data_IF_201741683802
#
_entry.id   IF_201741683802
#
_cell.length_a   1.000
_cell.length_b   1.000
_cell.length_c   1.000
_cell.angle_alpha   90.00
_cell.angle_beta   90.00
_cell.angle_gamma   90.00
#
_symmetry.space_group_name_H-M   'P 1'
#
loop_
_entity.id
_entity.type
_entity.pdbx_description
1 polymer ?
#
# COMPACT_ATOMS: atom_id res chain seq x y z
N UNK A 1 7.59 27.52 20.51
CA UNK A 1 7.55 26.36 18.96
C UNK A 1 8.04 27.02 18.09
N UNK A 2 8.75 26.96 17.14
CA UNK A 2 8.89 27.49 15.69
C UNK A 2 9.02 27.00 14.72
N UNK A 3 8.27 26.62 13.79
CA UNK A 3 7.84 26.12 12.22
C UNK A 3 6.23 26.64 11.75
N UNK A 4 5.87 26.01 10.70
CA UNK A 4 4.91 26.21 10.18
C UNK A 4 3.92 24.75 9.81
N UNK A 5 3.14 24.09 10.03
CA UNK A 5 1.45 23.56 9.60
C UNK A 5 1.23 23.22 8.05
N UNK A 6 1.36 22.92 7.29
CA UNK A 6 0.15 22.98 6.38
C UNK A 6 -0.59 21.55 6.15
N UNK A 7 -1.66 21.71 6.31
CA UNK A 7 -3.24 20.79 6.22
C UNK A 7 -3.25 20.80 4.60
N UNK A 8 -3.02 19.74 4.39
CA UNK A 8 -3.32 19.31 2.48
C UNK A 8 -4.48 18.39 2.78
N UNK A 9 -5.40 19.35 2.29
CA UNK A 9 -6.69 18.18 1.75
C UNK A 9 -6.94 17.74 0.21
N UNK A 10 -6.46 16.38 0.39
CA UNK A 10 -6.39 15.82 -1.24
C UNK A 10 -7.61 15.32 -1.38
N UNK A 11 -8.13 15.81 -2.45
CA UNK A 11 -8.95 14.79 -3.26
C UNK A 11 -8.50 13.52 -3.98
N UNK A 12 -9.39 12.80 -4.45
CA UNK A 12 -9.42 11.79 -5.86
C UNK A 12 -8.51 10.33 -5.47
N UNK A 13 -7.98 10.61 -3.98
CA UNK A 13 -7.42 9.36 -3.68
C UNK A 13 -7.63 8.15 -4.17
N UNK A 14 -8.53 7.38 -4.32
CA UNK A 14 -9.47 5.98 -4.65
C UNK A 14 -9.43 6.45 -6.15
N UNK A 15 -8.74 7.37 -6.73
CA UNK A 15 -8.67 7.06 -8.33
C UNK A 15 -6.76 7.07 -8.70
N UNK A 16 -6.23 7.33 -7.92
CA UNK A 16 -4.71 7.41 -7.37
C UNK A 16 -4.02 8.38 -8.52
N UNK A 17 -4.90 9.16 -8.24
CA UNK A 17 -4.11 10.60 -8.92
C UNK A 17 -3.95 12.12 -8.05
N UNK A 18 -5.10 11.74 -7.12
CA UNK A 18 -5.34 13.23 -6.90
C UNK A 18 -3.84 13.88 -6.09
N UNK A 19 -2.78 13.13 -5.06
CA UNK A 19 -1.81 13.64 -4.52
C UNK A 19 -0.52 13.79 -5.92
N UNK A 20 -0.85 13.26 -6.66
CA UNK A 20 0.12 14.03 -8.23
C UNK A 20 0.22 15.12 -8.53
N UNK A 21 -1.66 14.96 -9.01
CA UNK A 21 -2.30 16.57 -9.20
C UNK A 21 -1.59 17.89 -8.29
N UNK A 22 -1.91 17.49 -7.45
CA UNK A 22 -1.48 18.61 -5.94
C UNK A 22 0.09 19.02 -5.99
N UNK A 23 1.08 17.88 -6.25
CA UNK A 23 2.01 18.23 -6.36
C UNK A 23 2.98 19.38 -7.38
N UNK A 24 2.31 18.73 -8.67
CA UNK A 24 2.60 19.12 -9.93
C UNK A 24 1.80 20.63 -9.93
N UNK A 25 0.56 21.14 -9.41
CA UNK A 25 0.33 22.44 -8.73
C UNK A 25 1.31 22.83 -7.70
N UNK A 26 2.01 22.38 -7.19
CA UNK A 26 3.15 23.26 -6.14
C UNK A 26 2.63 22.75 -4.56
N UNK A 27 1.78 22.32 -4.54
CA UNK A 27 1.63 22.26 -2.93
C UNK A 27 2.24 21.56 -1.82
N UNK A 28 3.51 21.22 -2.33
CA UNK A 28 4.86 20.79 -1.51
C UNK A 28 5.73 21.86 -1.52
N UNK A 29 6.29 23.18 -2.11
CA UNK A 29 6.70 23.87 -2.68
C UNK A 29 6.21 25.37 -1.68
N UNK A 30 4.76 25.71 -2.01
CA UNK A 30 4.60 27.28 -1.57
C UNK A 30 3.17 26.89 -0.19
N UNK A 31 3.47 27.51 1.01
CA UNK A 31 4.59 27.60 1.52
C UNK A 31 5.62 26.10 1.33
N UNK A 32 7.12 26.21 1.48
CA UNK A 32 7.64 25.25 1.56
C UNK A 32 7.58 23.60 2.19
N UNK A 33 7.60 22.61 2.12
CA UNK A 33 7.37 21.69 2.86
C UNK A 33 8.16 20.60 3.50
N UNK A 34 8.69 20.35 4.24
CA UNK A 34 10.20 19.70 4.50
C UNK A 34 10.07 18.50 4.97
N UNK A 35 8.56 17.85 5.34
CA UNK A 35 8.35 16.46 5.86
C UNK A 35 6.94 16.39 5.72
N UNK A 36 6.32 15.07 5.19
CA UNK A 36 4.85 15.03 5.27
C UNK A 36 4.43 13.68 5.88
N UNK A 37 3.32 13.60 6.40
CA UNK A 37 2.79 12.61 7.22
C UNK A 37 1.20 12.48 6.90
N UNK A 38 1.20 11.50 6.60
CA UNK A 38 -0.30 10.46 6.72
C UNK A 38 -1.11 9.71 7.32
N UNK A 39 -1.95 9.49 7.43
CA UNK A 39 -2.50 8.24 8.26
C UNK A 39 -4.36 7.97 7.41
N UNK A 40 -4.37 6.94 7.79
CA UNK A 40 -5.66 6.02 7.07
C UNK A 40 -6.14 5.55 8.75
N UNK A 41 -7.14 5.55 9.01
CA UNK A 41 -8.00 4.69 9.82
C UNK A 41 -7.83 3.15 9.24
N UNK A 42 -7.61 2.02 10.54
CA UNK A 42 -7.72 0.61 9.70
C UNK A 42 -8.34 -0.20 10.32
N UNK A 43 -9.70 -0.47 9.88
CA UNK A 43 -10.88 -1.51 10.31
C UNK A 43 -10.31 -2.72 10.45
N UNK A 44 -9.31 -3.72 10.08
CA UNK A 44 -8.41 -4.97 9.84
C UNK A 44 -8.21 -4.93 11.40
N UNK A 45 -7.90 -4.01 12.13
CA UNK A 45 -7.29 -3.69 13.59
C UNK A 45 -7.97 -3.04 14.92
N UNK A 46 -8.24 -3.67 15.75
CA UNK A 46 -9.20 -3.23 16.50
C UNK A 46 -8.36 -1.87 17.19
N UNK A 47 -9.40 -0.64 17.48
CA UNK A 47 -9.17 0.40 18.31
C UNK A 47 -8.63 -0.14 19.21
N UNK A 48 -7.24 1.41 19.53
CA UNK A 48 -6.67 1.29 20.51
C UNK A 48 -5.16 0.50 19.82
N UNK A 49 -5.16 0.70 18.69
CA UNK A 49 -3.62 0.49 17.64
C UNK A 49 -2.74 1.37 16.97
N UNK A 50 -1.33 1.68 16.72
CA UNK A 50 -1.29 2.32 15.56
C UNK A 50 0.07 1.80 15.21
N UNK A 51 -0.70 1.30 13.41
CA UNK A 51 0.49 0.38 12.95
C UNK A 51 1.44 1.45 11.88
N UNK A 52 2.92 1.18 12.08
CA UNK A 52 3.68 1.78 11.19
C UNK A 52 4.87 0.69 10.42
N UNK A 53 5.79 0.66 9.67
CA UNK A 53 6.57 -0.15 9.79
C UNK A 53 7.65 0.96 8.51
N UNK A 54 8.67 1.08 8.77
CA UNK A 54 9.88 1.18 8.06
C UNK A 54 9.92 0.60 6.29
N UNK A 55 10.27 1.31 4.98
CA UNK A 55 10.20 0.77 4.50
C UNK A 55 8.61 0.41 3.44
N UNK A 56 8.43 -0.27 2.93
CA UNK A 56 7.37 -0.67 1.72
C UNK A 56 5.78 -0.97 2.83
N UNK A 57 5.08 -0.03 2.62
CA UNK A 57 3.96 -0.34 3.82
C UNK A 57 2.88 -0.75 2.32
N UNK A 58 2.38 -0.21 1.53
CA UNK A 58 1.50 -0.20 0.20
C UNK A 58 2.03 -0.34 -0.80
N UNK A 59 1.40 -1.43 -1.34
CA UNK A 59 1.81 -1.74 -3.07
C UNK A 59 1.19 -0.70 -4.00
N UNK A 60 2.20 -0.20 -5.23
CA UNK A 60 2.02 -0.33 -6.31
C UNK A 60 1.08 -0.78 -7.17
N UNK A 61 -0.09 -0.14 -7.91
CA UNK A 61 -0.82 -0.62 -8.96
C UNK A 61 -0.82 -0.63 -10.40
N UNK A 62 -0.93 -1.87 -10.89
CA UNK A 62 -1.30 -1.80 -12.53
C UNK A 62 -2.49 -2.38 -13.12
N UNK A 63 -2.77 -1.96 -14.23
CA UNK A 63 -3.47 -2.72 -15.06
C UNK A 63 -3.05 -2.86 -16.37
N UNK A 64 -2.98 -3.86 -17.37
CA UNK A 64 -2.32 -4.38 -18.25
C UNK A 64 -3.56 -5.08 -19.37
N UNK A 65 -3.61 -4.85 -20.43
CA UNK A 65 -4.38 -5.26 -21.44
C UNK A 65 -3.07 -5.97 -22.43
N UNK A 66 -3.90 -7.60 -22.87
CA UNK A 66 -3.19 -7.91 -23.43
C UNK A 66 -4.19 -8.27 -25.33
N UNK A 67 -3.65 -7.92 -26.00
CA UNK A 67 -4.89 -8.08 -27.01
C UNK A 67 -4.40 -9.12 -28.34
N UNK A 68 -4.22 -9.93 -28.83
CA UNK A 68 -3.93 -11.01 -29.41
C UNK A 68 -4.69 -11.42 -31.12
N UNK A 69 -3.88 -11.45 -31.86
CA UNK A 69 -4.60 -11.37 -33.66
C UNK A 69 -4.05 -12.49 -34.43
N UNK A 70 -5.30 -13.00 -34.97
CA UNK A 70 -4.25 -15.01 -35.63
C UNK A 70 -5.37 -14.74 -36.39
N UNK A 71 -5.75 -15.69 -37.14
CA UNK A 71 -5.89 -15.84 -38.11
C UNK A 71 -7.22 -17.28 -38.38
N UNK A 72 -8.52 -16.87 -37.98
CA UNK A 72 -9.86 -17.58 -37.60
C UNK A 72 -10.18 -18.37 -39.19
N UNK A 73 -10.64 -19.84 -38.92
CA UNK A 73 -11.60 -20.25 -40.15
C UNK A 73 -12.31 -21.47 -39.38
N UNK A 74 -13.04 -22.23 -40.38
CA UNK A 74 -13.81 -23.02 -40.05
C UNK A 74 -12.97 -24.26 -39.01
N UNK A 75 -13.73 -24.70 -37.84
CA UNK A 75 -13.19 -25.34 -37.36
C UNK A 75 -12.94 -26.95 -37.65
N UNK A 76 -13.54 -27.23 -38.34
CA UNK A 76 -12.71 -28.40 -39.27
C UNK A 76 -11.98 -28.37 -40.41
N UNK A 77 -11.46 -27.62 -40.57
CA UNK A 77 -10.60 -27.33 -41.49
C UNK A 77 -8.90 -26.12 -41.17
N UNK A 78 -8.81 -26.50 -39.65
CA UNK A 78 -7.56 -25.82 -38.86
C UNK A 78 -6.24 -25.34 -39.69
N UNK A 79 -6.44 -26.18 -40.97
CA UNK A 79 -4.73 -25.91 -41.52
C UNK A 79 -5.05 -24.03 -42.17
N UNK A 80 -3.82 -23.77 -41.92
CA UNK A 80 -3.18 -22.15 -42.21
C UNK A 80 -4.12 -21.38 -41.26
N UNK A 81 -4.42 -21.50 -40.11
CA UNK A 81 -5.11 -20.87 -38.85
C UNK A 81 -3.92 -20.66 -38.21
N UNK A 82 -4.35 -19.20 -37.57
CA UNK A 82 -3.32 -19.39 -35.99
C UNK A 82 -4.21 -18.92 -34.93
N UNK A 83 -4.45 -20.01 -34.67
CA UNK A 83 -5.93 -20.16 -33.17
C UNK A 83 -5.65 -19.11 -31.94
N UNK A 84 -6.35 -18.34 -31.76
CA UNK A 84 -5.86 -17.49 -30.76
C UNK A 84 -6.67 -18.27 -29.31
N UNK A 85 -7.31 -18.72 -29.60
CA UNK A 85 -7.86 -19.33 -28.46
C UNK A 85 -6.85 -20.12 -27.66
N UNK A 86 -5.99 -21.18 -28.63
CA UNK A 86 -4.70 -21.79 -28.20
C UNK A 86 -4.01 -20.53 -27.76
N UNK A 87 -3.55 -19.34 -28.51
CA UNK A 87 -2.01 -18.76 -28.04
C UNK A 87 -2.57 -18.13 -26.78
N UNK A 88 -3.85 -17.95 -26.29
CA UNK A 88 -4.49 -16.51 -25.39
C UNK A 88 -4.36 -17.87 -24.15
N UNK A 89 -4.93 -19.17 -24.06
CA UNK A 89 -4.65 -19.91 -22.89
C UNK A 89 -3.17 -20.20 -22.35
N UNK A 90 -2.20 -20.63 -23.53
CA UNK A 90 -0.75 -20.84 -23.16
C UNK A 90 -0.45 -19.45 -22.41
N UNK A 91 -0.90 -18.09 -22.82
CA UNK A 91 -0.38 -17.09 -22.63
C UNK A 91 -0.49 -16.61 -21.10
N UNK A 92 -1.82 -17.03 -20.76
CA UNK A 92 -2.67 -17.20 -19.26
C UNK A 92 -1.99 -18.07 -18.41
N UNK A 93 -1.63 -19.60 -18.64
CA UNK A 93 -0.82 -19.89 -18.23
C UNK A 93 0.81 -19.92 -17.50
N UNK A 94 1.77 -19.39 -18.60
CA UNK A 94 2.67 -18.56 -18.85
C UNK A 94 2.61 -17.31 -17.60
N UNK A 95 1.66 -16.39 -17.71
CA UNK A 95 1.85 -15.17 -16.82
C UNK A 95 1.61 -15.68 -15.83
N UNK A 96 0.94 -16.87 -14.85
CA UNK A 96 0.62 -17.26 -13.34
C UNK A 96 2.21 -17.56 -13.31
N UNK A 97 2.90 -18.38 -14.42
CA UNK A 97 4.11 -19.04 -13.56
C UNK A 97 5.28 -17.52 -12.95
N UNK A 98 4.93 -16.36 -13.69
CA UNK A 98 6.14 -15.21 -13.16
C UNK A 98 6.11 -15.39 -11.65
N UNK A 99 4.97 -14.93 -10.96
CA UNK A 99 5.09 -14.62 -9.39
C UNK A 99 5.86 -15.87 -9.03
N UNK A 100 5.62 -17.16 -9.09
CA UNK A 100 6.15 -18.16 -8.74
C UNK A 100 7.83 -18.99 -8.84
N UNK A 101 7.73 -18.37 -10.10
CA UNK A 101 9.48 -18.56 -10.83
C UNK A 101 10.96 -17.42 -10.39
N UNK A 102 10.24 -16.42 -10.73
CA UNK A 102 10.56 -15.47 -11.27
C UNK A 102 10.93 -14.15 -10.15
N UNK A 103 10.26 -14.24 -8.96
CA UNK A 103 10.32 -13.21 -7.60
C UNK A 103 11.12 -13.93 -6.71
N UNK A 104 12.28 -13.98 -6.45
CA UNK A 104 13.22 -14.49 -5.69
C UNK A 104 14.21 -13.29 -5.34
N UNK A 105 14.68 -13.14 -4.03
CA UNK A 105 15.81 -11.97 -3.83
C UNK A 105 16.70 -13.06 -3.48
N UNK A 106 18.14 -13.22 -3.71
CA UNK A 106 18.91 -13.91 -3.01
C UNK A 106 19.27 -13.35 -2.38
N UNK A 107 19.31 -14.67 -1.09
CA UNK A 107 19.46 -14.51 0.08
C UNK A 107 20.59 -13.65 1.01
N UNK A 108 20.90 -12.32 1.25
CA UNK A 108 21.91 -11.57 1.86
C UNK A 108 22.57 -12.34 3.31
N UNK A 109 22.07 -12.86 3.91
CA UNK A 109 22.18 -13.88 4.65
C UNK A 109 23.47 -14.89 4.11
N UNK A 110 24.61 -14.46 3.92
CA UNK A 110 25.52 -15.08 3.46
C UNK A 110 26.57 -16.11 4.87
N UNK A 111 25.38 -17.09 5.48
CA UNK A 111 26.29 -18.03 6.14
C UNK A 111 26.33 -18.92 5.17
N UNK A 112 27.85 -18.92 5.15
CA UNK A 112 29.09 -19.97 4.41
C UNK A 112 28.97 -21.25 5.97
N UNK A 113 28.40 -21.81 5.71
CA UNK A 113 28.53 -23.30 6.69
C UNK A 113 29.26 -24.37 5.91
N UNK A 114 30.37 -23.97 6.14
CA UNK A 114 31.49 -25.28 5.85
C UNK A 114 31.53 -26.55 6.88
N UNK A 115 30.66 -26.84 6.06
CA UNK A 115 30.41 -28.50 6.46
C UNK A 115 31.72 -29.54 6.08
N UNK A 116 32.71 -29.40 7.04
CA UNK A 116 34.02 -30.26 7.69
C UNK A 116 33.09 -31.73 7.61
N UNK A 117 33.09 -32.48 6.87
CA UNK A 117 33.18 -34.19 7.07
C UNK A 117 34.34 -34.80 8.01
N UNK A 118 34.49 -35.03 9.13
CA UNK A 118 35.80 -35.83 9.18
C UNK A 118 35.31 -37.06 9.65
N UNK A 119 35.68 -37.45 8.46
CA UNK A 119 35.66 -38.95 8.80
C UNK A 119 36.58 -40.07 9.51
N UNK A 120 36.42 -39.71 10.80
CA UNK A 120 37.68 -40.82 11.91
C UNK A 120 37.42 -42.25 11.05
N UNK A 121 38.03 -42.52 10.41
CA UNK A 121 38.79 -43.87 10.15
C UNK A 121 39.39 -44.40 11.31
N UNK A 122 39.07 -45.44 12.09
CA UNK A 122 39.73 -46.36 12.87
C UNK A 122 40.57 -47.23 12.52
N UNK A 123 41.60 -47.21 12.57
CA UNK A 123 43.08 -48.22 11.82
C UNK A 123 43.14 -48.76 11.21
N UNK A 124 44.25 -48.96 10.63
CA UNK A 124 45.03 -49.23 9.28
C UNK A 124 44.44 -49.91 7.90
N UNK A 125 44.58 -48.98 7.64
CA UNK A 125 44.89 -49.33 5.99
C UNK A 125 45.05 -48.17 4.98
N UNK A 126 46.42 -47.18 5.05
CA UNK A 126 46.46 -46.73 4.43
C UNK A 126 46.71 -46.97 2.85
N UNK A 127 45.95 -46.82 1.97
CA UNK A 127 45.48 -47.13 0.55
C UNK A 127 44.81 -45.98 0.17
N UNK A 128 46.18 -45.28 -1.04
CA UNK A 128 45.74 -44.19 -2.01
C UNK A 128 45.00 -44.77 -3.12
N UNK A 129 43.14 -44.31 -2.72
CA UNK A 129 42.21 -43.83 -3.81
C UNK A 129 42.22 -42.90 -4.06
N UNK A 130 43.38 -42.54 -5.05
CA UNK A 130 42.91 -40.81 -5.91
C UNK A 130 41.84 -41.69 -7.23
N UNK A 131 40.56 -41.42 -6.54
CA UNK A 131 39.41 -41.71 -7.87
C UNK A 131 38.73 -41.15 -7.98
N UNK A 132 38.38 -40.02 -8.30
CA UNK A 132 37.43 -39.44 -9.20
C UNK A 132 36.62 -38.79 -8.22
N UNK A 133 36.52 -38.06 -7.45
CA UNK A 133 35.46 -37.22 -7.07
C UNK A 133 36.07 -35.85 -7.71
N UNK A 134 34.97 -36.20 -8.84
CA UNK A 134 34.24 -35.54 -9.77
C UNK A 134 33.95 -33.96 -8.55
N UNK A 135 34.40 -33.29 -7.73
CA UNK A 135 33.54 -32.09 -7.70
C UNK A 135 32.51 -31.40 -8.20
N UNK A 136 31.61 -31.92 -8.41
CA UNK A 136 30.11 -31.24 -8.41
C UNK A 136 30.41 -30.15 -6.94
N UNK A 137 31.33 -29.13 -7.30
CA UNK A 137 30.87 -27.94 -6.87
C UNK A 137 29.20 -27.75 -7.32
N UNK A 138 28.76 -28.58 -7.17
CA UNK A 138 26.68 -28.29 -6.60
C UNK A 138 27.00 -27.10 -5.63
N UNK A 139 27.90 -26.37 -5.69
CA UNK A 139 27.37 -25.12 -4.93
C UNK A 139 25.99 -25.41 -4.72
N UNK A 140 25.20 -26.40 -3.74
CA UNK A 140 24.22 -26.47 -3.35
C UNK A 140 23.89 -24.91 -2.24
N UNK A 141 24.54 -23.86 -3.67
CA UNK A 141 23.15 -22.91 -2.84
C UNK A 141 21.80 -23.63 -2.64
N UNK A 142 21.82 -23.45 -1.12
CA UNK A 142 20.38 -23.67 -1.00
C UNK A 142 20.20 -21.75 -0.94
N UNK A 143 19.66 -22.19 -2.21
CA UNK A 143 17.77 -21.12 -2.59
C UNK A 143 17.49 -21.95 -1.84
N UNK A 144 17.36 -22.15 -0.58
CA UNK A 144 15.67 -21.39 -0.36
C UNK A 144 15.61 -20.63 -1.01
N UNK A 145 14.95 -20.58 -2.18
CA UNK A 145 14.11 -19.43 -2.85
C UNK A 145 12.84 -19.27 -2.04
N UNK A 146 13.06 -18.33 -1.15
CA UNK A 146 12.16 -18.45 -0.41
C UNK A 146 11.40 -17.13 -1.34
N UNK A 147 10.79 -16.90 -1.96
CA UNK A 147 9.66 -16.10 -2.31
C UNK A 147 9.49 -14.82 -1.59
N UNK A 148 10.07 -14.22 -0.77
CA UNK A 148 9.85 -12.75 0.13
C UNK A 148 9.06 -11.89 -1.18
N UNK A 149 9.07 -11.59 -2.13
CA UNK A 149 9.05 -10.73 -3.02
C UNK A 149 7.37 -11.17 -3.46
N UNK A 150 6.42 -10.30 -2.46
CA UNK A 150 5.05 -10.21 -2.56
C UNK A 150 5.00 -8.96 -3.68
N UNK A 151 4.68 -9.86 -4.96
CA UNK A 151 3.80 -9.41 -5.81
C UNK A 151 2.16 -10.31 -6.05
N UNK A 152 1.73 -9.34 -7.04
CA UNK A 152 0.61 -10.14 -7.18
C UNK A 152 -0.06 -10.04 -8.59
N UNK A 153 -0.38 -11.17 -9.50
CA UNK A 153 -0.01 -10.69 -10.93
C UNK A 153 -1.70 -11.93 -10.85
N UNK A 154 -2.89 -10.98 -11.80
CA UNK A 154 -4.44 -11.69 -11.67
C UNK A 154 -4.70 -11.34 -13.13
N UNK A 155 -4.99 -12.21 -13.87
CA UNK A 155 -5.72 -12.52 -15.13
C UNK A 155 -7.10 -12.22 -14.53
N UNK A 156 -7.39 -10.78 -14.99
CA UNK A 156 -9.09 -11.08 -13.99
C UNK A 156 -10.28 -11.12 -15.08
N UNK A 157 -9.68 -10.75 -16.57
CA UNK A 157 -10.85 -11.10 -17.89
C UNK A 157 -10.22 -12.29 -19.19
N UNK A 158 -10.95 -12.72 -19.89
CA UNK A 158 -9.96 -13.09 -20.71
C UNK A 158 -11.71 -13.71 -21.82
N UNK A 159 -11.32 -12.62 -23.35
CA UNK A 159 -12.00 -13.17 -23.88
C UNK A 159 -11.97 -13.23 -25.63
N UNK A 160 -12.41 -14.54 -26.04
CA UNK A 160 -12.05 -14.80 -27.60
C UNK A 160 -13.26 -15.68 -28.16
N UNK A 161 -13.03 -15.66 -29.47
CA UNK A 161 -13.72 -16.24 -30.67
C UNK A 161 -15.42 -15.14 -30.16
N UNK A 162 -16.31 -16.23 -31.01
CA UNK A 162 -17.84 -15.33 -31.06
C UNK A 162 -18.81 -16.47 -31.73
N UNK A 163 -18.40 -18.15 -31.94
CA UNK A 163 -19.35 -19.51 -32.05
C UNK A 163 -18.15 -20.68 -31.83
N UNK A 164 -18.68 -21.41 -31.79
CA UNK A 164 -17.84 -22.84 -31.72
C UNK A 164 -17.52 -23.61 -32.70
N UNK A 165 -18.20 -23.20 -33.77
CA UNK A 165 -17.32 -24.15 -35.10
C UNK A 165 -16.46 -22.90 -35.58
N UNK A 166 -15.98 -21.95 -35.39
CA UNK A 166 -15.27 -20.68 -35.58
C UNK A 166 -13.67 -20.92 -35.31
N UNK A 167 -12.74 -20.95 -35.35
CA UNK A 167 -11.56 -20.96 -34.65
C UNK A 167 -11.09 -19.37 -34.78
N UNK A 168 -10.79 -18.48 -33.39
CA UNK A 168 -11.01 -17.36 -33.14
C UNK A 168 -9.59 -16.54 -33.99
N UNK A 169 -10.32 -15.47 -34.16
CA UNK A 169 -9.32 -14.38 -35.02
C UNK A 169 -8.76 -13.11 -34.34
N UNK A 170 -9.88 -13.30 -32.89
CA UNK A 170 -8.66 -12.63 -32.38
C UNK A 170 -9.53 -12.66 -30.96
N UNK A 171 -8.84 -12.42 -29.44
CA UNK A 171 -8.62 -12.17 -28.28
C UNK A 171 -8.01 -11.21 -27.27
N UNK A 172 -8.71 -11.11 -26.12
CA UNK A 172 -8.18 -9.88 -25.40
C UNK A 172 -8.28 -10.46 -23.96
N UNK A 173 -7.26 -10.34 -23.11
CA UNK A 173 -6.59 -10.32 -21.87
C UNK A 173 -6.41 -9.83 -20.87
N UNK A 174 -7.12 -9.01 -20.15
CA UNK A 174 -7.21 -7.99 -19.11
C UNK A 174 -6.73 -8.71 -17.73
N UNK A 175 -5.91 -7.78 -17.08
CA UNK A 175 -5.53 -8.16 -15.53
C UNK A 175 -4.98 -7.08 -14.81
N UNK A 176 -4.49 -7.51 -13.25
CA UNK A 176 -3.95 -6.19 -12.99
C UNK A 176 -2.48 -6.60 -12.04
N UNK A 177 -1.66 -6.40 -11.83
CA UNK A 177 -0.37 -6.27 -10.82
C UNK A 177 -0.36 -5.62 -9.19
N UNK A 178 0.31 -5.92 -8.72
CA UNK A 178 0.33 -5.39 -7.62
C UNK A 178 1.86 -5.92 -7.12
N UNK A 179 2.64 -4.66 -7.12
CA UNK A 179 3.94 -5.06 -6.29
C UNK A 179 4.28 -4.15 -4.99
N UNK A 180 5.46 -4.64 -4.07
CA UNK A 180 5.98 -3.75 -3.11
C UNK A 180 7.12 -2.58 -3.30
N UNK A 181 7.67 -3.38 -4.21
CA UNK A 181 9.20 -2.75 -4.76
C UNK A 181 9.14 -2.48 -6.14
N UNK A 182 10.02 -1.33 -7.01
CA UNK A 182 10.36 -1.03 -8.05
C UNK A 182 10.98 -1.29 -8.83
N UNK A 183 12.09 -2.44 -8.56
CA UNK A 183 12.76 -3.55 -9.05
C UNK A 183 11.75 -4.48 -9.24
N UNK A 184 11.17 -5.31 -8.66
CA UNK A 184 10.00 -6.49 -8.73
C UNK A 184 8.98 -5.39 -9.78
N UNK A 185 8.57 -4.71 -9.73
CA UNK A 185 7.98 -4.25 -10.59
C UNK A 185 8.46 -3.97 -12.09
N UNK A 186 9.53 -3.53 -12.14
CA UNK A 186 10.40 -3.73 -13.46
C UNK A 186 11.19 -5.39 -13.78
N UNK A 187 10.96 -5.61 -13.19
CA UNK A 187 10.95 -7.19 -13.42
C UNK A 187 9.62 -7.97 -14.14
N UNK A 188 8.23 -7.50 -13.65
CA UNK A 188 6.98 -7.99 -13.73
C UNK A 188 7.13 -8.11 -15.26
N UNK A 189 7.28 -6.03 -15.38
CA UNK A 189 6.39 -5.78 -17.21
C UNK A 189 7.80 -6.19 -18.05
N UNK A 190 8.73 -6.67 -17.34
CA UNK A 190 9.78 -7.25 -17.93
C UNK A 190 9.44 -8.81 -18.81
N UNK A 191 8.92 -9.35 -17.80
CA UNK A 191 8.81 -10.87 -17.98
C UNK A 191 7.50 -11.12 -18.77
N UNK A 192 6.65 -10.06 -18.24
CA UNK A 192 5.46 -10.10 -19.08
C UNK A 192 5.23 -10.01 -20.82
N UNK A 193 6.11 -8.69 -20.90
CA UNK A 193 7.09 -8.40 -22.37
C UNK A 193 7.54 -9.78 -23.18
N UNK A 194 8.27 -10.42 -22.65
CA UNK A 194 9.07 -11.24 -22.66
C UNK A 194 8.34 -12.81 -23.41
N UNK A 195 7.35 -13.07 -22.26
CA UNK A 195 6.49 -14.30 -22.19
C UNK A 195 5.41 -13.64 -23.60
N UNK A 196 4.94 -12.49 -24.08
CA UNK A 196 4.05 -11.70 -25.15
C UNK A 196 4.87 -11.95 -26.20
N UNK A 197 6.27 -11.62 -26.39
CA UNK A 197 6.81 -11.88 -27.66
C UNK A 197 7.38 -13.37 -27.92
N UNK A 198 7.37 -14.27 -26.56
CA UNK A 198 7.53 -16.03 -26.69
C UNK A 198 5.96 -16.22 -27.66
N UNK A 199 4.78 -16.06 -27.34
CA UNK A 199 3.72 -16.40 -27.67
C UNK A 199 3.59 -16.08 -29.16
N UNK A 200 3.97 -15.23 -29.38
CA UNK A 200 4.11 -14.19 -30.73
C UNK A 200 4.67 -15.27 -31.71
N UNK A 201 5.82 -15.44 -31.43
CA UNK A 201 6.99 -16.05 -32.48
C UNK A 201 6.58 -17.54 -32.33
N UNK A 202 5.84 -17.97 -31.28
CA UNK A 202 5.47 -19.52 -31.10
C UNK A 202 4.11 -20.45 -32.10
N UNK A 203 3.53 -18.98 -32.10
CA UNK A 203 2.01 -19.19 -32.09
C UNK A 203 1.37 -18.81 -33.33
N UNK A 204 2.68 -17.60 -34.04
CA UNK A 204 2.36 -17.21 -35.74
C UNK A 204 1.37 -16.02 -35.57
N UNK A 205 0.63 -15.86 -33.91
CA UNK A 205 -0.05 -14.54 -34.13
C UNK A 205 0.47 -12.71 -33.74
N UNK A 206 -0.23 -12.14 -33.51
CA UNK A 206 0.39 -10.74 -33.28
C UNK A 206 0.06 -10.63 -32.01
N UNK A 207 1.20 -9.97 -30.97
CA UNK A 207 0.83 -9.79 -29.84
C UNK A 207 0.60 -8.28 -29.12
N UNK A 208 -0.17 -7.57 -28.59
CA UNK A 208 -0.57 -5.96 -28.30
C UNK A 208 -0.35 -5.91 -27.23
N UNK A 209 0.40 -5.44 -26.50
CA UNK A 209 0.55 -5.43 -24.86
C UNK A 209 0.49 -3.79 -24.40
N UNK A 210 -0.51 -3.40 -23.75
CA UNK A 210 -1.29 -2.09 -23.44
C UNK A 210 -1.04 -2.32 -22.26
N UNK A 211 -0.80 -0.91 -21.29
CA UNK A 211 -1.00 -0.61 -19.62
C UNK A 211 -1.45 0.26 -19.44
N UNK A 212 -3.22 0.00 -19.83
CA UNK A 212 -4.10 1.57 -19.49
C UNK A 212 -3.88 2.22 -18.53
N UNK A 213 -3.35 1.91 -17.31
CA UNK A 213 -3.49 2.59 -16.39
C UNK A 213 -1.92 2.22 -15.32
N UNK A 214 -0.91 2.34 -14.53
CA UNK A 214 -0.27 2.54 -13.57
C UNK A 214 0.07 3.31 -12.42
N UNK A 215 -0.22 3.01 -11.56
CA UNK A 215 0.03 3.59 -9.69
C UNK A 215 1.61 3.02 -9.41
N UNK A 216 2.50 3.97 -10.02
CA UNK A 216 3.95 3.45 -9.31
C UNK A 216 4.17 4.53 -8.39
N UNK A 217 3.74 4.60 -7.46
CA UNK A 217 5.14 3.95 -6.15
C UNK A 217 3.83 3.42 -5.45
N UNK A 218 4.81 2.19 -4.99
CA UNK A 218 4.79 1.65 -3.63
C UNK A 218 4.71 2.64 -2.42
N UNK A 219 3.74 3.18 -1.66
CA UNK A 219 4.09 3.53 -0.64
C UNK A 219 4.99 3.28 0.46
N UNK A 220 5.63 4.04 0.75
CA UNK A 220 7.46 3.62 1.28
C UNK A 220 7.35 4.56 2.34
N UNK A 221 7.64 4.16 3.42
CA UNK A 221 7.65 4.85 4.73
C UNK A 221 9.38 5.33 4.96
N UNK A 222 10.06 6.51 5.15
CA UNK A 222 11.59 6.59 5.42
C UNK A 222 11.69 6.25 6.75
N UNK A 223 12.81 5.77 7.24
CA UNK A 223 13.00 5.77 8.65
C UNK A 223 13.09 6.73 9.61
N UNK A 224 13.23 7.96 9.29
CA UNK A 224 13.41 8.94 10.23
C UNK A 224 11.33 9.41 10.55
N UNK A 225 10.51 8.98 9.56
CA UNK A 225 9.43 9.48 9.95
C UNK A 225 8.91 8.36 10.80
N UNK A 226 9.01 6.85 10.03
CA UNK A 226 8.74 6.14 11.42
C UNK A 226 9.04 5.98 12.63
N UNK A 227 10.35 6.63 13.12
CA UNK A 227 10.97 6.65 14.32
C UNK A 227 10.09 8.17 15.09
N UNK A 228 10.01 9.35 14.21
CA UNK A 228 8.87 10.13 15.09
C UNK A 228 7.15 9.72 15.02
N UNK A 229 6.82 8.83 14.48
CA UNK A 229 5.60 7.89 14.61
C UNK A 229 5.61 7.00 15.69
N UNK A 230 6.56 6.53 15.55
CA UNK A 230 7.10 5.34 16.92
C UNK A 230 6.87 5.78 18.33
N UNK A 231 7.66 7.03 18.24
CA UNK A 231 7.68 8.29 19.55
C UNK A 231 6.15 8.78 20.09
N UNK A 232 5.70 9.55 18.92
CA UNK A 232 4.47 10.15 18.99
C UNK A 232 3.32 8.61 19.52
N UNK A 233 3.39 7.73 18.75
CA UNK A 233 2.90 6.67 19.14
C UNK A 233 2.94 6.12 20.43
N UNK A 234 4.01 6.43 21.55
CA UNK A 234 4.20 6.23 22.48
C UNK A 234 3.77 6.83 23.23
N UNK A 235 3.44 8.15 23.08
CA UNK A 235 3.40 9.31 24.06
C UNK A 235 1.33 9.02 23.95
N UNK A 236 1.12 9.03 22.63
CA UNK A 236 -0.88 8.98 22.60
C UNK A 236 -1.30 7.80 23.19
N UNK A 237 -0.89 6.86 22.97
CA UNK A 237 -1.00 5.00 23.20
C UNK A 237 -0.05 4.42 24.16
N UNK A 238 0.19 4.44 25.20
CA UNK A 238 1.45 3.94 25.79
C UNK A 238 1.90 2.26 25.20
N UNK A 239 1.17 1.52 24.81
CA UNK A 239 1.09 0.19 24.31
C UNK A 239 0.39 -0.45 23.21
N UNK A 240 0.17 0.94 22.35
CA UNK A 240 -0.51 0.80 20.72
C UNK A 240 0.43 0.80 19.69
N UNK A 241 1.27 1.07 19.80
CA UNK A 241 2.38 0.99 18.80
C UNK A 241 2.95 -0.46 18.57
N UNK A 242 2.65 -0.41 17.02
CA UNK A 242 2.96 -1.80 16.73
C UNK A 242 3.14 -2.30 14.71
N UNK A 243 4.43 -2.72 14.55
CA UNK A 243 4.74 -2.78 13.58
C UNK A 243 4.25 -3.89 12.56
N UNK A 244 3.55 -3.39 11.84
CA UNK A 244 3.13 -4.13 10.54
C UNK A 244 3.77 -4.81 9.48
N UNK A 245 3.18 -6.00 9.17
CA UNK A 245 3.41 -6.16 7.51
C UNK A 245 2.95 -5.72 6.61
N UNK A 246 3.41 -5.50 5.30
CA UNK A 246 2.22 -4.69 4.53
C UNK A 246 1.52 -5.31 4.08
N UNK A 247 1.15 -4.09 2.93
CA UNK A 247 -0.74 -4.78 2.25
C UNK A 247 -0.22 -4.60 0.81
N UNK A 248 -1.49 -4.89 0.45
CA UNK A 248 -1.48 -5.39 -0.91
C UNK A 248 -2.38 -4.05 -1.52
N UNK A 249 -2.97 -3.38 -0.67
CA UNK A 249 -3.75 -2.24 -1.08
C UNK A 249 -2.77 -0.62 -1.50
N UNK A 250 -3.13 -0.28 -2.43
CA UNK A 250 -2.78 0.76 -2.85
C UNK A 250 -3.02 2.13 -2.12
N UNK A 251 -2.50 3.29 -2.01
CA UNK A 251 -2.43 4.48 -1.74
C UNK A 251 -1.57 5.65 -2.14
N UNK A 252 -2.11 6.62 -2.91
CA UNK A 252 -1.60 7.42 -3.46
C UNK A 252 -0.97 8.46 -2.94
N UNK A 253 -1.05 8.54 -1.53
CA UNK A 253 0.26 9.16 -0.62
C UNK A 253 1.73 8.91 -0.72
N UNK A 254 1.91 7.57 -1.59
CA UNK A 254 3.26 6.94 -1.91
C UNK A 254 4.31 8.45 -3.08
N UNK A 255 2.54 9.07 -3.71
CA UNK A 255 3.56 10.02 -4.45
C UNK A 255 4.03 11.07 -3.23
N UNK A 256 3.45 12.06 -2.50
CA UNK A 256 4.05 12.87 -1.72
C UNK A 256 5.45 11.98 -0.91
N UNK A 257 5.32 11.13 -0.14
CA UNK A 257 6.62 9.93 0.19
C UNK A 257 7.91 9.77 -1.06
N UNK A 258 7.65 10.04 -2.16
CA UNK A 258 8.76 10.27 -2.98
C UNK A 258 9.39 11.27 -3.00
N UNK A 259 8.60 12.52 -2.87
CA UNK A 259 9.19 13.65 -3.00
C UNK A 259 9.61 14.37 -1.75
N UNK A 260 8.98 14.04 -0.39
CA UNK A 260 9.53 14.58 0.83
C UNK A 260 9.09 13.59 2.23
N UNK A 261 10.84 13.47 2.78
CA UNK A 261 10.38 12.25 3.73
C UNK A 261 9.79 12.73 4.82
N UNK A 262 9.09 11.29 5.32
CA UNK A 262 7.96 11.16 5.67
C UNK A 262 7.77 10.04 5.80
N UNK A 263 6.26 9.96 7.08
CA UNK A 263 5.88 8.42 7.09
C UNK A 263 3.94 8.53 6.60
N UNK A 264 3.54 7.56 6.39
CA UNK A 264 2.16 6.78 6.24
C UNK A 264 1.98 6.14 7.60
N UNK A 265 0.58 5.74 8.13
CA UNK A 265 0.42 5.21 9.30
C UNK A 265 -0.88 4.86 9.40
N UNK A 266 -1.21 3.69 10.07
CA UNK A 266 -2.36 3.41 10.61
C UNK A 266 -3.20 3.59 12.01
N UNK A 267 -4.69 3.96 11.76
CA UNK A 267 -4.63 4.23 13.39
C UNK A 267 -6.44 2.59 13.50
N UNK A 268 -5.80 1.83 14.06
CA UNK A 268 -6.91 0.78 14.83
C UNK A 268 -7.94 1.29 14.41
N UNK A 269 -9.46 0.89 13.74
CA UNK A 269 -10.71 1.56 14.13
C UNK A 269 -11.67 0.50 14.15
N UNK A 270 -11.26 -1.00 14.24
CA UNK A 270 -11.85 -1.92 14.30
C UNK A 270 -12.76 -2.01 15.59
N UNK A 271 -14.15 -2.28 15.47
CA UNK A 271 -15.27 -2.07 16.35
C UNK A 271 -14.65 -3.57 17.58
N UNK A 272 -14.58 -3.09 19.33
CA UNK A 272 -14.38 -4.71 19.60
C UNK A 272 -15.59 -5.47 20.05
N UNK A 273 -15.57 -6.59 19.70
CA UNK A 273 -16.71 -7.66 19.32
C UNK A 273 -17.75 -7.79 18.17
N UNK A 274 -16.63 -6.98 17.70
CA UNK A 274 -17.73 -7.41 16.05
C UNK A 274 -16.64 -7.87 15.39
N UNK A 275 -17.36 -8.61 14.22
CA UNK A 275 -16.88 -9.39 12.97
C UNK A 275 -15.65 -7.76 12.32
N UNK A 276 -14.42 -8.26 11.81
CA UNK A 276 -14.44 -6.93 10.94
C UNK A 276 -14.34 -7.01 9.41
N UNK A 277 -15.19 -6.19 9.27
CA UNK A 277 -15.51 -5.43 8.42
C UNK A 277 -14.73 -4.77 7.54
N UNK A 278 -14.06 -5.32 6.19
CA UNK A 278 -13.18 -4.88 5.40
C UNK A 278 -13.43 -3.16 4.69
N UNK A 279 -12.48 -2.63 4.78
CA UNK A 279 -12.53 -1.57 3.61
C UNK A 279 -13.32 -1.86 2.55
N UNK A 280 -14.39 -1.07 1.64
CA UNK A 280 -14.83 -0.82 0.37
C UNK A 280 -15.74 -2.16 0.58
N UNK A 281 -16.53 -2.27 1.88
CA UNK A 281 -17.55 -3.61 2.28
C UNK A 281 -18.67 -2.17 2.20
N UNK A 282 -20.02 -2.43 1.72
CA UNK A 282 -21.29 -1.69 1.98
C UNK A 282 -21.81 -1.26 3.83
N UNK A 283 -21.05 -2.87 4.48
CA UNK A 283 -21.24 -2.49 5.88
C UNK A 283 -20.05 -1.80 6.76
N UNK A 284 -19.39 -1.32 5.79
CA UNK A 284 -18.37 -0.65 6.37
C UNK A 284 -18.44 0.21 7.75
N UNK A 285 -17.95 -0.14 9.28
CA UNK A 285 -18.11 0.85 10.68
C UNK A 285 -16.57 0.94 11.11
N UNK A 286 -16.68 1.92 11.77
CA UNK A 286 -15.51 2.82 12.32
C UNK A 286 -16.01 2.55 13.80
N UNK A 287 -15.20 2.69 14.65
CA UNK A 287 -14.89 2.71 16.25
C UNK A 287 -14.41 4.56 15.82
N UNK A 288 -15.24 5.35 16.19
CA UNK A 288 -15.24 6.81 16.18
C UNK A 288 -14.42 7.40 17.14
N UNK A 289 -13.64 6.27 18.32
CA UNK A 289 -12.72 6.65 19.30
C UNK A 289 -11.44 6.83 18.46
N UNK A 290 -11.07 6.26 17.15
CA UNK A 290 -9.88 6.38 16.44
C UNK A 290 -9.81 8.00 16.17
N UNK A 291 -10.81 8.18 15.94
CA UNK A 291 -10.72 9.88 15.58
C UNK A 291 -10.00 10.86 16.20
N UNK A 292 -10.55 10.86 17.47
CA UNK A 292 -9.65 11.27 18.51
C UNK A 292 -7.71 11.06 18.65
N UNK A 293 -7.83 9.66 18.90
CA UNK A 293 -6.39 9.15 18.52
C UNK A 293 -5.79 9.57 17.49
N UNK A 294 -5.96 9.73 16.18
CA UNK A 294 -5.61 10.16 14.76
C UNK A 294 -5.32 11.73 15.09
N UNK A 295 -6.73 12.35 15.44
CA UNK A 295 -6.11 13.67 16.21
C UNK A 295 -4.97 14.17 17.18
N UNK A 296 -4.72 13.61 18.05
CA UNK A 296 -3.56 13.00 18.99
C UNK A 296 -2.65 12.95 18.33
N UNK A 297 -2.11 11.66 17.37
CA UNK A 297 -1.32 11.45 17.06
C UNK A 297 -0.83 12.63 16.32
N UNK A 298 -1.78 13.06 15.19
CA UNK A 298 -1.08 14.35 14.14
C UNK A 298 -0.43 15.63 14.82
N UNK A 299 -0.97 15.82 16.06
CA UNK A 299 -0.55 16.44 16.93
C UNK A 299 0.26 16.76 17.86
N UNK A 300 0.81 15.24 18.39
CA UNK A 300 1.88 14.94 19.24
C UNK A 300 3.43 15.09 17.80
N UNK A 301 3.13 14.79 16.76
CA UNK A 301 3.91 14.51 15.34
C UNK A 301 4.38 16.09 15.67
N UNK A 302 3.51 16.90 15.10
CA UNK A 302 3.68 18.24 14.82
C UNK A 302 4.34 18.61 16.24
N UNK A 303 4.38 18.63 17.50
CA UNK A 303 5.03 18.81 18.73
C UNK A 303 6.55 18.30 18.61
N UNK A 304 6.66 17.19 18.35
CA UNK A 304 7.87 16.75 18.17
C UNK A 304 9.14 17.02 16.95
N UNK A 305 8.09 16.95 16.15
CA UNK A 305 9.07 17.80 14.80
C UNK A 305 9.74 19.18 15.20
N UNK A 306 8.88 20.03 16.17
CA UNK A 306 9.22 21.18 16.43
C UNK A 306 10.15 21.36 17.58
N UNK A 307 9.92 20.10 18.32
CA UNK A 307 10.55 20.26 19.68
C UNK A 307 12.40 19.37 19.07
N UNK A 308 12.60 18.76 18.43
CA UNK A 308 13.13 17.83 17.95
C UNK A 308 14.56 18.37 17.21
N UNK A 309 13.86 19.35 16.20
CA UNK A 309 14.41 20.33 15.05
C UNK A 309 14.53 19.03 14.01
N UNK A 310 14.50 19.74 12.86
CA UNK A 310 14.17 19.01 11.82
C UNK A 310 15.65 17.94 11.57
N UNK A 311 15.93 17.11 11.74
CA UNK A 311 16.90 15.43 11.90
C UNK A 311 17.50 16.18 10.23
N UNK A 312 19.10 16.29 10.43
CA UNK A 312 19.95 16.26 9.37
C UNK A 312 19.96 14.95 8.09
N UNK A 313 20.75 15.45 7.34
CA UNK A 313 20.72 14.65 6.23
C UNK A 313 21.24 13.13 5.97
N UNK A 314 21.87 12.58 7.16
CA UNK A 314 22.41 11.93 7.99
C UNK A 314 21.60 11.10 9.12
N UNK A 315 20.22 11.74 8.86
CA UNK A 315 19.44 10.77 10.51
C UNK A 315 19.81 10.98 11.50
N UNK A 316 20.17 11.96 11.88
CA UNK A 316 21.30 11.99 13.65
C UNK A 316 20.08 12.90 13.70
N UNK A 317 19.73 12.41 15.57
CA UNK A 317 18.76 13.36 16.33
C UNK A 317 19.83 14.15 17.13
N UNK A 318 19.68 15.74 16.01
CA UNK A 318 19.81 16.56 17.47
C UNK A 318 18.99 16.30 18.83
N UNK A 319 20.12 15.77 19.93
CA UNK A 319 19.62 15.92 21.59
C UNK A 319 19.17 17.48 21.53
N UNK A 320 18.30 18.25 21.67
CA UNK A 320 18.11 19.24 22.42
C UNK A 320 17.01 18.88 23.53
N UNK A 321 17.30 20.31 24.12
CA UNK A 321 17.21 19.86 26.06
C UNK A 321 15.48 19.88 25.67
N UNK A 322 14.87 20.86 24.23
CA UNK A 322 13.50 21.66 24.37
C UNK A 322 12.57 20.11 24.48
N UNK A 323 12.68 18.66 24.63
CA UNK A 323 11.94 17.45 24.69
C UNK A 323 11.77 17.50 26.40
N UNK A 324 12.22 17.73 27.42
CA UNK A 324 12.07 18.12 28.55
C UNK A 324 10.96 18.72 28.78
N UNK A 325 11.07 20.11 27.95
CA UNK A 325 9.69 20.78 28.63
C UNK A 325 8.51 19.97 27.94
N UNK A 326 8.31 19.32 27.26
CA UNK A 326 7.37 18.31 26.45
C UNK A 326 6.97 17.22 27.31
N UNK A 327 8.00 16.60 28.34
CA UNK A 327 7.59 15.59 29.10
C UNK A 327 6.88 16.43 30.29
N UNK A 328 7.59 17.32 30.58
CA UNK A 328 6.85 18.17 31.47
C UNK A 328 5.13 19.29 31.33
N UNK A 329 5.13 19.28 30.31
CA UNK A 329 3.78 19.46 29.70
C UNK A 329 2.29 18.53 29.73
N UNK A 330 3.02 17.40 30.32
CA UNK A 330 1.70 16.75 30.89
C UNK A 330 0.31 16.51 29.85
N UNK A 331 0.61 16.78 28.64
CA UNK A 331 -0.69 16.45 27.59
C UNK A 331 -1.40 15.60 28.03
N UNK A 332 -3.07 15.90 28.58
CA UNK A 332 -4.09 14.99 28.62
C UNK A 332 -4.20 14.02 28.13
N UNK A 333 -2.99 12.50 28.24
CA UNK A 333 -3.63 11.43 27.53
C UNK A 333 -5.11 11.23 27.14
N UNK A 334 -5.59 10.33 26.35
CA UNK A 334 -6.32 9.76 26.14
C UNK A 334 -6.92 8.76 27.18
N UNK A 335 -7.69 9.53 27.84
CA UNK A 335 -8.31 8.18 29.09
C UNK A 335 -10.08 7.67 28.48
N UNK A 336 -9.46 6.47 28.46
CA UNK A 336 -11.28 5.76 28.23
C UNK A 336 -12.27 6.45 28.84
N UNK A 337 -13.21 7.05 28.28
CA UNK A 337 -14.43 7.54 29.49
C UNK A 337 -14.83 6.00 30.01
N UNK A 338 -15.19 6.13 31.62
CA UNK A 338 -15.91 5.35 32.22
C UNK A 338 -17.04 5.38 31.67
N UNK A 339 -17.18 4.16 31.10
CA UNK A 339 -18.63 3.49 30.90
C UNK A 339 -20.15 4.76 31.65
N UNK A 340 -20.04 5.82 31.45
CA UNK A 340 -21.97 6.30 31.79
C UNK A 340 -22.33 6.21 30.54
N UNK A 341 -23.40 5.51 30.65
CA UNK A 341 -24.38 5.38 29.71
C UNK A 341 -25.52 6.24 29.74
N UNK A 342 -25.01 7.42 29.62
CA UNK A 342 -25.66 8.70 29.94
C UNK A 342 -25.30 10.16 28.84
N UNK A 343 -25.90 10.65 28.01
CA UNK A 343 -25.99 11.33 26.85
C UNK A 343 -24.21 11.69 26.47
N UNK A 344 -23.95 11.12 25.75
CA UNK A 344 -22.81 11.61 24.89
C UNK A 344 -23.10 13.35 24.12
N UNK A 345 -24.15 13.94 24.88
CA UNK A 345 -24.73 15.09 24.49
C UNK A 345 -23.78 16.34 25.08
N UNK A 346 -23.55 15.65 26.68
CA UNK A 346 -23.57 17.06 27.84
C UNK A 346 -21.67 16.99 28.04
N UNK A 347 -21.08 16.34 27.27
CA UNK A 347 -19.60 16.90 27.13
C UNK A 347 -18.93 17.47 26.07
N UNK A 348 -19.92 18.24 25.61
CA UNK A 348 -18.79 19.26 24.53
C UNK A 348 -19.60 21.10 25.08
N UNK A 349 -20.14 21.21 26.52
CA UNK A 349 -20.65 22.34 27.11
C UNK A 349 -19.47 23.14 27.63
N UNK A 350 -18.98 22.21 28.47
CA UNK A 350 -18.26 22.81 29.53
C UNK A 350 -16.21 22.59 29.44
N UNK A 351 -15.89 23.10 28.17
CA UNK A 351 -14.62 23.81 28.43
C UNK A 351 -14.42 24.48 27.92
N UNK A 352 -13.93 25.64 29.44
CA UNK A 352 -13.50 26.35 29.41
C UNK A 352 -11.94 27.14 28.93
N UNK A 353 -12.15 27.44 27.61
CA UNK A 353 -10.70 27.81 26.75
C UNK A 353 -10.27 29.25 26.81
N UNK A 354 -9.18 29.79 26.91
CA UNK A 354 -8.73 30.99 26.54
C UNK A 354 -8.71 31.02 25.26
N UNK A 355 -8.82 32.85 25.04
CA UNK A 355 -9.33 33.15 23.94
C UNK A 355 -8.80 33.09 22.54
N UNK A 356 -8.00 32.47 22.36
CA UNK A 356 -6.83 32.48 20.71
C UNK A 356 -7.46 31.05 19.97
N UNK A 357 -7.90 30.41 20.03
CA UNK A 357 -8.81 29.94 18.83
C UNK A 357 -10.61 29.34 18.87
N UNK A 358 -10.96 30.06 17.80
CA UNK A 358 -12.60 29.50 18.26
C UNK A 358 -12.78 28.55 16.82
N UNK A 359 -13.41 27.49 16.85
CA UNK A 359 -13.48 26.36 16.51
C UNK A 359 -14.71 26.52 16.33
N UNK A 360 -15.49 26.46 14.79
CA UNK A 360 -16.95 26.45 14.69
C UNK A 360 -17.27 25.34 14.12
N UNK A 361 -18.13 24.65 14.41
CA UNK A 361 -18.79 23.51 14.21
C UNK A 361 -19.89 23.62 13.12
N UNK A 362 -19.83 22.77 11.98
CA UNK A 362 -20.65 23.05 11.42
C UNK A 362 -21.66 21.83 10.86
N UNK A 363 -22.68 21.62 10.72
CA UNK A 363 -23.47 19.80 10.53
C UNK A 363 -23.91 20.74 9.33
N UNK A 364 -24.12 19.80 8.17
CA UNK A 364 -25.05 20.04 7.12
C UNK A 364 -25.54 18.80 6.67
N UNK A 365 -26.96 18.36 6.84
CA UNK A 365 -27.37 17.91 6.06
C UNK A 365 -27.81 18.18 4.59
N UNK A 366 -27.98 17.77 3.60
CA UNK A 366 -28.58 18.41 2.09
C UNK A 366 -28.95 16.90 1.43
N UNK A 367 -30.45 16.35 1.69
CA UNK A 367 -31.21 15.19 0.79
C UNK A 367 -31.69 16.07 0.07
N UNK A 368 -31.21 15.52 -1.16
CA UNK A 368 -32.01 15.40 -2.45
C UNK A 368 -33.14 14.65 -2.75
N UNK A 369 -34.25 15.09 -3.00
CA UNK A 369 -35.24 14.35 -3.67
C UNK A 369 -35.38 15.09 -4.75
N UNK A 370 -35.33 13.96 -5.58
CA UNK A 370 -35.72 14.28 -7.30
C UNK A 370 -37.25 14.06 -7.10
N UNK A 371 -38.22 14.65 -7.68
CA UNK A 371 -39.55 13.97 -7.64
C UNK A 371 -39.50 13.31 -9.07
N UNK A 372 -39.30 12.10 -9.34
CA UNK A 372 -39.97 11.01 -10.23
C UNK A 372 -40.99 9.76 -9.76
N UNK A 373 -42.86 10.13 -10.26
CA UNK A 373 -43.61 9.87 -9.55
C UNK A 373 -43.31 8.51 -8.95
N UNK A 374 -43.98 7.88 -7.88
CA UNK A 374 -44.34 6.46 -7.05
C UNK A 374 -43.38 6.16 -7.19
N UNK A 375 -42.25 5.70 -6.45
CA UNK A 375 -41.38 4.70 -5.81
C UNK A 375 -40.22 5.31 -5.44
N UNK A 376 -40.34 5.64 -3.76
CA UNK A 376 -39.07 6.30 -3.03
C UNK A 376 -37.86 5.19 -3.70
N UNK A 377 -36.86 5.57 -4.14
CA UNK A 377 -35.64 4.82 -3.86
C UNK A 377 -34.73 5.39 -3.74
N UNK A 378 -34.12 5.19 -1.99
CA UNK A 378 -32.91 5.71 -1.75
C UNK A 378 -31.84 5.24 -2.21
N UNK A 379 -30.96 6.21 -2.68
CA UNK A 379 -29.35 5.91 -2.88
C UNK A 379 -28.74 6.43 -1.76
N UNK A 380 -27.80 5.93 -1.29
CA UNK A 380 -27.16 6.05 0.06
C UNK A 380 -25.72 6.19 -0.39
N UNK A 381 -25.50 6.83 -0.84
CA UNK A 381 -23.76 7.55 -1.32
C UNK A 381 -22.94 7.86 -0.52
N UNK A 382 -22.33 7.25 0.81
CA UNK A 382 -21.46 7.73 1.43
C UNK A 382 -20.23 8.00 1.43
N UNK A 383 -20.04 9.51 1.12
CA UNK A 383 -18.48 10.11 0.89
C UNK A 383 -18.00 10.57 2.30
N UNK A 384 -16.87 10.47 2.48
CA UNK A 384 -16.45 10.84 3.97
C UNK A 384 -15.01 11.81 3.67
N UNK A 385 -15.14 12.92 3.41
CA UNK A 385 -14.46 13.83 2.89
C UNK A 385 -14.57 14.68 3.58
N UNK A 386 -13.80 15.19 4.61
CA UNK A 386 -14.43 17.00 5.22
C UNK A 386 -14.84 18.03 4.22
N UNK A 387 -15.74 19.26 4.60
CA UNK A 387 -15.79 20.32 4.18
C UNK A 387 -16.18 21.16 4.99
N UNK A 388 -15.88 22.00 4.51
CA UNK A 388 -16.19 23.90 5.49
C UNK A 388 -16.38 24.76 4.60
N UNK A 389 -17.14 25.44 4.58
CA UNK A 389 -17.73 26.73 4.19
C UNK A 389 -17.39 27.93 4.89
N UNK A 390 -16.53 28.55 4.11
CA UNK A 390 -16.43 30.07 4.48
C UNK A 390 -17.70 31.28 4.26
N UNK A 391 -18.35 32.10 5.15
CA UNK A 391 -18.93 33.08 5.40
C UNK A 391 -17.87 34.53 4.63
N UNK A 392 -18.29 34.90 3.46
CA UNK A 392 -17.80 35.97 2.96
C UNK A 392 -18.27 36.92 3.86
N UNK A 393 -17.66 38.02 4.77
CA UNK A 393 -17.99 39.03 5.16
C UNK A 393 -17.16 40.27 4.00
N UNK A 394 -18.10 41.26 3.09
CA UNK A 394 -17.57 41.97 2.62
C UNK A 394 -16.98 43.20 3.95
N UNK A 395 -16.70 43.73 3.99
CA UNK A 395 -15.70 45.25 4.48
C UNK A 395 -16.12 45.54 5.61
#
# INVERSE_FOLDING_TARGET
MHGSVKFVFQPAEEGGDGAKRMIEEGVLENPHVDQVYGLHVWSYVKFGAILCRKGELMAGSGFFRIAIKGVGRHAAVPNGTNDVVVAISQLTLQLHSIVPRNLSRPCTNKSISLFFFFFFLKKKYICIYFHFFVCLFVCIYETKIIALDSAVLTVGKVTSGYRANIIADEGVLEGTIRFLRKDVYETLVQRITEICKGIEASYGVTVTLEWPYIYDPPTTNHQSGVELVRRAAKQTLPRGFQECPPTMAAEDFAYFLQQRPGAFFFVGCGVEGEQIVPHHHPSFQVDERCLLVGCQMMVTLVLFIFCVGVTDSKGQISHNDRLQCYKDSKPRLYREPKRDTRDTKDYMSKSVISPIVHFVWCFQYKVFILPFGHKNICFLNLRWTFFFFLPFKHK
#
